data_IF_553522497135
#
_entry.id   IF_553522497135
#
_cell.length_a   1.000
_cell.length_b   1.000
_cell.length_c   1.000
_cell.angle_alpha   90.00
_cell.angle_beta   90.00
_cell.angle_gamma   90.00
#
_symmetry.space_group_name_H-M   'P 1'
#
loop_
_entity.id
_entity.type
_entity.pdbx_description
1 polymer ?
#
# COMPACT_ATOMS: atom_id res chain seq x y z
N UNK A 1 -63.68 -8.82 -2.36
CA UNK A 1 -63.09 -9.59 -1.27
C UNK A 1 -61.65 -9.98 -1.58
N UNK A 2 -60.93 -9.55 -0.88
CA UNK A 2 -59.81 -9.75 -1.16
C UNK A 2 -59.36 -11.23 -0.84
N UNK A 3 -59.25 -12.43 -1.38
CA UNK A 3 -58.66 -13.75 -0.61
C UNK A 3 -57.60 -13.39 0.69
N UNK A 4 -57.52 -13.80 1.99
CA UNK A 4 -56.69 -13.47 2.75
C UNK A 4 -55.51 -14.43 2.66
N UNK A 5 -55.70 -15.49 1.82
CA UNK A 5 -54.44 -16.30 1.12
C UNK A 5 -53.79 -15.47 -0.04
N UNK A 6 -53.87 -14.46 -0.78
CA UNK A 6 -53.54 -14.17 -2.19
C UNK A 6 -53.01 -12.67 -1.38
N UNK A 7 -53.29 -12.17 -0.27
CA UNK A 7 -52.74 -11.17 0.96
C UNK A 7 -51.11 -11.46 1.53
N UNK A 8 -51.59 -12.86 1.89
CA UNK A 8 -50.52 -13.33 2.44
C UNK A 8 -49.22 -13.79 1.62
N UNK A 9 -49.82 -14.36 0.16
CA UNK A 9 -48.38 -14.68 -0.47
C UNK A 9 -48.00 -13.32 -0.96
N UNK A 10 -48.73 -12.10 -1.43
CA UNK A 10 -48.40 -10.94 -1.75
C UNK A 10 -47.42 -10.79 -0.48
N UNK A 11 -47.11 -10.45 0.92
CA UNK A 11 -46.95 -10.06 1.78
C UNK A 11 -45.15 -11.10 1.93
N UNK A 12 -45.42 -12.31 1.26
CA UNK A 12 -44.19 -13.08 1.09
C UNK A 12 -43.31 -12.71 0.20
N UNK A 13 -44.05 -12.30 -0.87
CA UNK A 13 -43.08 -11.85 -1.73
C UNK A 13 -42.05 -10.59 -1.62
N UNK A 14 -43.22 -9.59 -0.84
CA UNK A 14 -42.57 -8.29 -0.57
C UNK A 14 -41.41 -8.09 0.16
N UNK A 15 -41.81 -9.39 1.34
CA UNK A 15 -40.47 -9.53 2.20
C UNK A 15 -39.53 -10.50 1.51
N UNK A 16 -39.66 -11.28 0.98
CA UNK A 16 -38.46 -11.77 0.06
C UNK A 16 -37.69 -10.38 -0.78
N UNK A 17 -38.48 -10.01 -1.69
CA UNK A 17 -37.93 -8.61 -2.44
C UNK A 17 -36.69 -7.66 -1.32
N UNK A 18 -37.21 -7.84 0.32
CA UNK A 18 -36.79 -7.09 0.69
C UNK A 18 -35.54 -7.77 1.44
N UNK A 19 -35.12 -8.50 1.50
CA UNK A 19 -34.20 -9.53 1.93
C UNK A 19 -33.46 -9.52 0.62
N UNK A 20 -33.81 -9.64 -0.93
CA UNK A 20 -33.08 -9.67 -2.01
C UNK A 20 -32.48 -8.17 -2.00
N UNK A 21 -33.40 -7.11 -1.72
CA UNK A 21 -32.70 -5.41 -1.60
C UNK A 21 -31.86 -5.54 -0.66
N UNK A 22 -31.91 -5.80 0.50
CA UNK A 22 -30.51 -6.41 1.34
C UNK A 22 -29.46 -6.51 1.43
N UNK A 23 -28.94 -7.61 0.58
CA UNK A 23 -28.25 -8.45 0.17
C UNK A 23 -27.60 -7.78 -0.99
N UNK A 24 -28.37 -7.77 -1.94
CA UNK A 24 -28.31 -6.51 -3.02
C UNK A 24 -27.08 -5.51 -2.57
N UNK A 25 -27.67 -4.85 -1.88
CA UNK A 25 -27.36 -3.50 -1.05
C UNK A 25 -25.81 -3.78 -0.61
N UNK A 26 -26.10 -4.85 0.40
CA UNK A 26 -24.81 -5.09 1.15
C UNK A 26 -23.87 -5.38 0.40
N UNK A 27 -23.90 -6.45 -0.94
CA UNK A 27 -22.75 -6.92 -2.00
C UNK A 27 -22.20 -5.58 -2.69
N UNK A 28 -23.42 -4.68 -3.12
CA UNK A 28 -22.50 -3.35 -4.08
C UNK A 28 -21.61 -2.71 -2.89
N UNK A 29 -22.31 -2.71 -1.16
CA UNK A 29 -21.12 -1.79 -0.88
C UNK A 29 -19.50 -2.33 -0.31
N UNK A 30 -19.53 -4.03 -0.36
CA UNK A 30 -18.43 -4.69 -0.18
C UNK A 30 -17.79 -4.58 -1.76
N UNK A 31 -18.47 -4.45 -2.92
CA UNK A 31 -17.61 -4.58 -4.01
C UNK A 31 -16.80 -2.46 -3.69
N UNK A 32 -18.26 -1.69 -3.40
CA UNK A 32 -17.43 -0.19 -2.75
C UNK A 32 -16.32 0.19 -2.38
N UNK A 33 -16.36 -1.11 -0.97
CA UNK A 33 -14.81 -0.72 -0.38
C UNK A 33 -13.88 -1.57 -1.03
N UNK A 34 -13.68 -2.58 -2.01
CA UNK A 34 -13.28 -3.26 -2.86
C UNK A 34 -12.31 -2.59 -3.75
N UNK A 35 -13.60 -1.26 -4.20
CA UNK A 35 -12.62 -0.04 -5.73
C UNK A 35 -12.25 0.86 -4.52
N UNK A 36 -11.75 1.15 -3.60
CA UNK A 36 -11.26 2.23 -2.84
C UNK A 36 -9.50 1.78 -2.81
N UNK A 37 -8.65 2.66 -3.97
CA UNK A 37 -7.10 2.19 -4.03
C UNK A 37 -6.88 2.53 -2.88
N UNK A 38 -6.43 1.55 -2.28
CA UNK A 38 -4.97 1.60 -1.13
C UNK A 38 -4.03 0.85 -1.86
N UNK A 39 -2.81 2.03 -1.42
CA UNK A 39 -1.63 1.60 -2.32
C UNK A 39 -0.86 2.15 -0.86
N UNK A 40 -0.22 0.80 -0.48
CA UNK A 40 0.91 0.74 0.81
C UNK A 40 1.53 0.09 0.94
N UNK A 41 2.91 0.07 2.03
CA UNK A 41 3.79 -0.70 2.21
C UNK A 41 3.29 -1.05 3.32
N UNK A 42 4.32 -2.76 3.09
CA UNK A 42 4.28 -3.29 4.42
C UNK A 42 5.30 -2.68 5.14
N UNK A 43 5.68 -3.17 6.40
CA UNK A 43 6.81 -3.42 7.70
C UNK A 43 7.93 -3.03 6.93
N UNK A 44 8.93 -2.20 6.71
CA UNK A 44 10.31 -2.22 6.34
C UNK A 44 10.78 -1.97 7.37
N UNK A 45 12.06 -2.74 7.56
CA UNK A 45 13.54 -2.79 8.40
C UNK A 45 14.81 -2.61 7.42
N UNK A 46 15.05 -1.50 8.43
CA UNK A 46 16.62 -1.01 7.81
C UNK A 46 17.19 -1.50 9.44
N UNK A 47 18.14 -3.03 8.78
CA UNK A 47 19.14 -3.58 9.90
C UNK A 47 20.75 -3.35 9.48
N UNK A 48 21.17 -2.56 10.34
CA UNK A 48 22.66 -1.90 10.94
C UNK A 48 23.30 -3.25 11.64
N UNK A 49 24.49 -3.81 11.00
CA UNK A 49 25.30 -4.72 11.41
C UNK A 49 26.42 -4.44 11.86
N UNK A 50 26.54 -5.25 12.63
CA UNK A 50 28.55 -5.07 13.12
C UNK A 50 29.22 -4.35 12.42
N UNK A 51 29.55 -4.31 10.80
CA UNK A 51 30.11 -4.16 9.95
C UNK A 51 30.08 -2.67 9.49
N UNK A 52 29.45 -2.16 10.42
CA UNK A 52 28.15 -0.66 9.83
C UNK A 52 27.48 -0.98 7.98
N UNK A 53 27.00 -2.37 7.94
CA UNK A 53 26.49 -2.12 6.54
C UNK A 53 24.63 -2.36 7.35
N UNK A 54 24.05 -1.29 6.39
CA UNK A 54 22.75 -1.62 6.37
C UNK A 54 22.47 -2.43 5.44
N UNK A 55 20.96 -2.98 5.96
CA UNK A 55 20.50 -4.34 4.81
C UNK A 55 18.75 -3.78 4.89
N UNK A 56 18.15 -3.78 3.95
CA UNK A 56 16.96 -3.30 4.00
C UNK A 56 16.42 -5.29 3.69
N UNK A 57 15.28 -4.92 4.60
CA UNK A 57 14.43 -6.32 4.53
C UNK A 57 12.83 -5.80 4.90
N UNK A 58 12.07 -6.46 3.71
CA UNK A 58 10.34 -6.19 3.92
C UNK A 58 9.71 -7.39 4.66
N UNK A 59 9.21 -7.27 5.52
CA UNK A 59 8.81 -8.48 6.98
C UNK A 59 7.89 -9.37 6.16
N UNK A 60 7.20 -9.10 4.54
CA UNK A 60 6.51 -10.16 4.35
C UNK A 60 7.16 -10.65 3.29
N UNK A 61 8.33 -10.62 3.35
CA UNK A 61 9.31 -11.72 2.02
C UNK A 61 9.94 -12.69 3.53
N UNK A 62 9.78 -13.84 2.64
CA UNK A 62 10.69 -14.87 2.98
C UNK A 62 12.15 -15.01 2.90
N UNK A 63 12.62 -14.12 2.13
CA UNK A 63 14.09 -14.08 2.05
C UNK A 63 14.83 -13.73 3.48
N UNK A 64 16.18 -14.53 3.76
CA UNK A 64 17.00 -14.98 4.52
C UNK A 64 18.03 -13.44 4.03
N UNK A 65 18.09 -12.83 3.04
CA UNK A 65 18.94 -11.87 2.39
C UNK A 65 18.41 -10.92 2.37
N UNK A 66 19.41 -9.71 2.24
CA UNK A 66 19.46 -8.32 1.58
C UNK A 66 18.44 -8.27 0.93
N UNK A 67 17.44 -7.09 0.34
CA UNK A 67 16.52 -6.76 -0.40
C UNK A 67 16.96 -5.60 -0.74
N UNK A 68 17.18 -5.65 -2.41
CA UNK A 68 16.89 -4.00 -2.94
C UNK A 68 15.95 -3.59 -3.89
N UNK A 69 14.69 -4.06 -2.74
CA UNK A 69 13.50 -3.24 -3.28
C UNK A 69 12.59 -3.21 -2.19
N UNK A 70 11.74 -2.47 -2.30
CA UNK A 70 10.21 -2.49 -1.90
C UNK A 70 9.38 -3.03 -1.99
N UNK A 71 8.11 -3.83 -1.54
CA UNK A 71 7.00 -4.14 -1.92
C UNK A 71 6.16 -2.76 -1.59
N UNK A 72 5.01 -2.95 -2.79
CA UNK A 72 4.38 -1.90 -3.03
C UNK A 72 3.03 -2.61 -2.61
N UNK A 73 2.13 -3.04 -1.77
CA UNK A 73 0.78 -3.26 -1.98
C UNK A 73 -0.76 -2.96 -2.72
N UNK A 74 -1.12 -3.12 -3.00
CA UNK A 74 -2.77 -2.55 -3.33
C UNK A 74 -3.27 -3.31 -2.50
N UNK A 75 -4.36 -2.62 -1.20
CA UNK A 75 -4.32 -2.68 -0.21
C UNK A 75 -6.24 -2.63 -0.46
N UNK A 76 -6.10 -2.05 -2.14
CA UNK A 76 -7.93 -1.51 -2.08
C UNK A 76 -7.92 -2.00 -3.19
N UNK A 77 -8.20 -3.64 -3.48
CA UNK A 77 -9.20 -4.63 -4.48
C UNK A 77 -8.93 -4.07 -5.76
N UNK A 78 -8.13 -3.69 -6.50
CA UNK A 78 -7.48 -3.55 -7.43
C UNK A 78 -7.98 -2.41 -8.64
N UNK A 79 -8.79 -1.42 -7.54
CA UNK A 79 -9.45 -0.12 -8.54
C UNK A 79 -8.29 0.74 -8.92
N UNK A 80 -7.04 0.93 -8.70
CA UNK A 80 -5.99 2.13 -9.44
C UNK A 80 -5.69 1.02 -10.56
N UNK A 81 -5.37 1.97 -12.00
CA UNK A 81 -4.54 1.84 -13.41
C UNK A 81 -4.04 3.12 -13.54
N UNK A 82 -3.07 2.39 -14.56
CA UNK A 82 -1.80 3.05 -15.20
C UNK A 82 -1.26 3.77 -13.79
N UNK A 83 -0.62 3.13 -12.81
CA UNK A 83 -0.15 3.65 -11.60
C UNK A 83 1.53 4.27 -12.57
N UNK A 84 1.59 5.25 -11.66
CA UNK A 84 2.90 5.73 -11.98
C UNK A 84 3.38 5.72 -10.62
N UNK A 85 4.55 5.44 -10.50
CA UNK A 85 5.41 5.16 -9.23
C UNK A 85 6.86 5.93 -9.28
N UNK A 86 6.82 6.70 -8.45
CA UNK A 86 7.89 7.79 -8.65
C UNK A 86 9.28 8.13 -7.04
N UNK A 87 10.35 7.52 -7.11
CA UNK A 87 10.94 7.52 -5.97
C UNK A 87 12.01 9.00 -5.87
N UNK A 88 12.02 9.89 -5.10
CA UNK A 88 12.69 10.94 -4.82
C UNK A 88 13.25 11.30 -4.01
N UNK A 89 14.39 11.81 -4.33
CA UNK A 89 15.20 12.84 -2.96
C UNK A 89 15.06 14.34 -2.88
N UNK A 90 14.49 14.39 -1.85
CA UNK A 90 13.81 15.63 -1.43
C UNK A 90 12.69 15.77 -2.23
N UNK A 91 12.22 16.96 -2.61
CA UNK A 91 10.84 17.19 -3.01
C UNK A 91 10.44 16.91 -4.84
N UNK A 92 11.47 17.06 -5.74
CA UNK A 92 11.15 17.17 -6.96
C UNK A 92 12.13 15.97 -7.72
N UNK A 93 13.38 15.83 -7.31
CA UNK A 93 14.12 15.16 -7.96
C UNK A 93 13.94 13.31 -7.89
N UNK A 94 13.43 13.44 -8.98
CA UNK A 94 12.53 12.20 -9.26
C UNK A 94 14.03 11.04 -9.99
N UNK A 95 14.69 10.02 -8.68
CA UNK A 95 15.61 9.82 -9.10
C UNK A 95 15.22 7.95 -9.39
N UNK A 96 14.07 7.29 -9.96
CA UNK A 96 13.15 6.34 -10.14
C UNK A 96 11.84 6.82 -10.59
N UNK A 97 11.58 6.18 -11.93
CA UNK A 97 9.92 5.95 -12.04
C UNK A 97 10.07 4.49 -12.55
N UNK A 98 8.63 4.16 -11.97
CA UNK A 98 7.99 2.56 -12.54
C UNK A 98 6.85 3.03 -12.89
N UNK A 99 5.99 2.05 -13.80
CA UNK A 99 5.02 2.29 -14.52
C UNK A 99 4.05 1.08 -14.87
N UNK A 100 3.15 1.14 -13.78
CA UNK A 100 2.16 -0.24 -13.58
C UNK A 100 1.04 -0.34 -13.97
N UNK A 101 0.62 -1.19 -14.68
CA UNK A 101 -0.93 -1.16 -15.35
C UNK A 101 -1.72 -1.19 -14.78
N UNK A 102 -1.73 -2.28 -13.90
CA UNK A 102 -2.68 -3.15 -12.57
C UNK A 102 -2.24 -3.06 -11.74
N UNK A 103 -2.49 -3.11 -10.39
CA UNK A 103 -2.28 -3.78 -9.20
C UNK A 103 -3.10 -4.70 -9.23
N UNK A 104 -2.97 -6.14 -9.19
CA UNK A 104 -3.70 -7.40 -8.23
C UNK A 104 -3.84 -7.00 -7.09
N UNK A 105 -4.92 -7.26 -6.37
CA UNK A 105 -5.17 -7.40 -5.06
C UNK A 105 -4.57 -8.15 -4.22
N UNK A 106 -4.11 -9.17 -4.00
CA UNK A 106 -3.16 -10.62 -4.08
C UNK A 106 -1.45 -10.47 -3.79
N UNK A 107 -1.13 -9.82 -4.51
CA UNK A 107 0.60 -9.57 -5.09
C UNK A 107 1.07 -8.21 -5.18
N UNK A 108 1.80 -8.47 -4.51
CA UNK A 108 2.89 -6.76 -4.15
C UNK A 108 3.63 -6.70 -5.13
N UNK A 109 4.05 -5.54 -5.23
CA UNK A 109 5.26 -5.33 -6.58
C UNK A 109 6.42 -4.66 -5.88
N UNK A 110 7.06 -5.00 -6.48
CA UNK A 110 8.75 -4.67 -6.14
C UNK A 110 8.98 -3.76 -6.75
N UNK A 111 9.32 -2.48 -6.11
CA UNK A 111 9.60 -0.81 -6.02
C UNK A 111 11.23 -1.56 -5.83
N UNK A 112 12.05 -1.69 -6.98
CA UNK A 112 13.54 -1.27 -6.87
C UNK A 112 14.40 -0.45 -5.67
N UNK A 113 15.56 -0.67 -4.92
CA UNK A 113 16.22 0.89 -4.31
C UNK A 113 17.04 0.01 -5.26
N UNK A 114 17.58 1.82 -5.71
CA UNK A 114 18.96 1.99 -6.36
C UNK A 114 19.97 2.26 -5.12
N UNK A 115 21.04 2.21 -5.77
CA UNK A 115 22.26 2.79 -4.63
C UNK A 115 22.11 3.67 -4.05
N UNK A 116 21.75 4.91 -4.67
CA UNK A 116 21.64 6.35 -4.27
C UNK A 116 20.56 6.52 -3.66
N UNK A 117 19.16 5.99 -3.52
CA UNK A 117 18.55 5.47 -2.37
C UNK A 117 18.92 5.16 -1.19
N UNK A 118 19.63 3.57 -1.42
CA UNK A 118 20.36 3.45 -0.04
C UNK A 118 21.27 3.98 0.48
N UNK A 119 22.32 4.58 -0.11
CA UNK A 119 23.23 5.43 0.34
C UNK A 119 22.37 6.94 0.86
N UNK A 120 21.19 7.20 0.87
CA UNK A 120 20.63 8.14 1.27
C UNK A 120 20.18 7.99 2.53
N UNK A 121 19.57 6.22 2.63
CA UNK A 121 18.65 6.19 4.09
C UNK A 121 20.09 5.78 4.88
N UNK A 122 21.11 5.33 4.74
CA UNK A 122 22.59 5.14 5.75
C UNK A 122 22.86 5.82 5.94
N UNK A 123 23.13 7.25 4.93
CA UNK A 123 23.59 8.45 5.48
C UNK A 123 22.59 9.17 6.51
N UNK A 124 20.79 8.70 6.38
CA UNK A 124 19.78 9.65 7.37
C UNK A 124 20.01 8.90 8.82
N UNK A 125 20.90 7.47 8.80
CA UNK A 125 20.89 6.53 9.96
C UNK A 125 21.99 7.40 10.53
N UNK A 126 23.24 7.46 10.19
CA UNK A 126 24.33 7.47 10.05
C UNK A 126 24.57 9.12 11.05
N UNK A 127 23.41 10.35 10.41
CA UNK A 127 23.44 11.27 10.98
C UNK A 127 22.64 11.52 12.16
N UNK A 128 22.03 10.47 13.08
CA UNK A 128 20.49 10.50 13.89
C UNK A 128 19.52 11.13 12.90
N UNK A 129 19.33 11.49 11.68
CA UNK A 129 18.17 12.55 11.41
C UNK A 129 16.58 11.09 10.97
N UNK A 130 15.69 11.09 11.29
CA UNK A 130 14.72 10.55 11.99
C UNK A 130 13.67 10.79 10.51
N UNK A 131 14.41 11.94 9.98
CA UNK A 131 13.45 12.29 8.91
C UNK A 131 13.97 12.22 7.67
N UNK A 132 13.88 11.22 6.44
CA UNK A 132 14.71 10.76 5.28
C UNK A 132 14.01 11.76 4.35
N UNK A 133 15.30 11.81 3.27
CA UNK A 133 14.61 13.03 1.53
C UNK A 133 14.31 11.86 0.86
N UNK A 134 14.43 10.62 1.20
CA UNK A 134 13.50 9.21 0.38
C UNK A 134 12.28 9.73 0.25
N UNK A 135 10.96 10.03 -0.70
CA UNK A 135 10.01 10.38 -0.91
C UNK A 135 9.81 9.36 -1.70
N UNK A 136 7.88 8.67 -1.91
CA UNK A 136 7.50 8.27 -2.90
C UNK A 136 6.11 9.10 -3.08
N UNK A 137 6.28 9.26 -4.29
CA UNK A 137 4.99 10.00 -5.18
C UNK A 137 4.03 8.70 -5.77
N UNK A 138 3.03 8.35 -5.94
CA UNK A 138 2.03 7.44 -6.72
C UNK A 138 1.18 8.56 -7.26
N UNK A 139 1.07 8.16 -8.62
CA UNK A 139 0.06 8.83 -9.57
C UNK A 139 -0.96 7.47 -10.18
N UNK A 140 -1.78 7.52 -10.06
CA UNK A 140 -2.93 6.55 -10.92
C UNK A 140 -4.23 7.03 -11.12
N UNK A 141 -4.79 6.51 -11.86
CA UNK A 141 -6.59 6.68 -12.03
C UNK A 141 -7.27 5.50 -11.66
N UNK A 142 -8.48 6.12 -10.59
CA UNK A 142 -9.50 5.54 -9.84
C UNK A 142 -10.20 4.79 -11.18
N UNK A 143 -10.99 3.54 -11.50
CA UNK A 143 -11.36 2.92 -11.97
C UNK A 143 -12.80 3.03 -12.34
N UNK A 144 -13.36 3.17 -10.94
CA UNK A 144 -14.87 3.88 -11.11
C UNK A 144 -15.35 5.26 -11.40
N UNK A 145 -14.48 6.21 -10.85
CA UNK A 145 -14.41 7.86 -10.74
C UNK A 145 -13.70 8.29 -12.32
N UNK A 146 -12.97 7.89 -13.07
CA UNK A 146 -12.19 7.77 -14.20
C UNK A 146 -10.83 8.82 -13.25
N UNK A 147 -11.35 9.53 -12.19
CA UNK A 147 -10.19 10.92 -11.98
C UNK A 147 -8.21 10.29 -11.67
N UNK A 148 -7.82 11.42 -12.01
CA UNK A 148 -6.35 11.06 -11.37
C UNK A 148 -6.14 11.30 -9.86
N UNK A 149 -5.58 10.54 -9.15
CA UNK A 149 -5.18 10.72 -7.71
C UNK A 149 -3.81 10.87 -7.83
N UNK A 150 -3.42 11.95 -7.00
CA UNK A 150 -1.56 11.35 -6.39
C UNK A 150 -1.64 11.72 -5.14
N UNK A 151 -0.99 10.58 -4.43
CA UNK A 151 -0.53 10.55 -3.28
C UNK A 151 1.15 10.66 -3.11
N UNK A 152 1.55 11.42 -2.12
CA UNK A 152 2.77 12.24 -1.79
C UNK A 152 3.45 11.16 -0.39
N UNK A 153 3.90 10.29 -0.17
CA UNK A 153 4.35 9.61 0.64
C UNK A 153 5.98 10.30 1.38
N UNK A 154 6.31 10.68 2.75
CA UNK A 154 7.17 11.54 2.98
C UNK A 154 7.56 10.00 3.72
N UNK A 155 8.91 9.59 3.47
CA UNK A 155 10.06 8.77 4.22
C UNK A 155 10.22 9.43 5.80
N UNK A 156 9.88 8.57 6.36
CA UNK A 156 10.47 8.40 7.90
C UNK A 156 11.20 7.50 8.18
N UNK A 157 11.96 7.41 9.21
CA UNK A 157 13.45 6.51 9.49
C UNK A 157 12.86 6.26 11.21
N UNK A 158 12.79 5.74 11.92
CA UNK A 158 12.45 5.60 13.23
C UNK A 158 13.19 4.25 13.70
N UNK A 159 13.89 4.76 15.45
CA UNK A 159 14.68 3.59 15.97
C UNK A 159 13.34 2.37 16.12
N UNK A 160 13.92 1.35 15.82
CA UNK A 160 12.85 0.16 16.31
C UNK A 160 13.28 -1.07 17.20
N UNK A 161 14.79 -1.08 17.26
CA UNK A 161 14.85 -1.62 18.52
C UNK A 161 16.87 -1.96 18.09
N UNK A 162 17.60 -1.96 19.44
CA UNK A 162 18.97 -1.67 19.67
C UNK A 162 19.48 -3.04 20.10
N UNK A 163 20.25 -3.98 19.74
CA UNK A 163 21.34 -4.91 20.23
C UNK A 163 22.80 -4.70 20.35
N UNK A 164 23.57 -5.45 20.92
CA UNK A 164 24.49 -5.35 21.19
C UNK A 164 25.50 -5.53 19.49
N UNK A 165 24.75 -6.26 18.84
CA UNK A 165 25.79 -6.50 17.40
C UNK A 165 24.93 -6.20 16.42
N UNK A 166 23.59 -5.47 16.78
CA UNK A 166 22.45 -4.78 15.18
C UNK A 166 22.06 -3.86 15.55
N UNK A 167 21.79 -2.61 15.15
CA UNK A 167 20.48 -1.76 15.79
C UNK A 167 19.29 -1.92 13.48
N UNK A 168 18.39 -1.93 14.22
CA UNK A 168 16.78 -2.16 13.82
C UNK A 168 16.54 -0.62 13.48
N UNK A 169 16.81 -0.17 12.54
CA UNK A 169 15.50 0.77 11.95
C UNK A 169 14.13 0.42 11.37
N UNK A 170 13.26 1.02 11.49
CA UNK A 170 11.79 0.90 10.64
C UNK A 170 11.58 2.11 9.52
N UNK A 171 11.36 1.80 8.48
CA UNK A 171 11.27 2.95 7.08
C UNK A 171 9.74 3.00 7.20
N UNK A 172 9.35 4.11 6.99
CA UNK A 172 7.70 4.35 7.23
C UNK A 172 7.64 5.29 5.99
N UNK A 173 6.19 5.40 5.08
CA UNK A 173 6.00 5.93 4.60
C UNK A 173 4.42 6.79 4.69
N UNK A 174 4.47 8.20 5.48
CA UNK A 174 3.32 8.58 5.38
C UNK A 174 2.67 10.28 4.76
#
# INVERSE_FOLDING_TARGET
>A
MINIISAIGSLGTFIMALFYFVSVSVQLYQMKISFIPALGFNQILLIRDKDQRLNLKNTTSNAEEHEDYLKLYNLGGGAAKKITIEVLLGEDKVIQKKYVNMLPSKEGYMLPINKRVFDELDDTIKNNSYESNMNIKLSYYHNVSRKKQEIFLKGHIDEFNNYEDESIYELQFI
#
